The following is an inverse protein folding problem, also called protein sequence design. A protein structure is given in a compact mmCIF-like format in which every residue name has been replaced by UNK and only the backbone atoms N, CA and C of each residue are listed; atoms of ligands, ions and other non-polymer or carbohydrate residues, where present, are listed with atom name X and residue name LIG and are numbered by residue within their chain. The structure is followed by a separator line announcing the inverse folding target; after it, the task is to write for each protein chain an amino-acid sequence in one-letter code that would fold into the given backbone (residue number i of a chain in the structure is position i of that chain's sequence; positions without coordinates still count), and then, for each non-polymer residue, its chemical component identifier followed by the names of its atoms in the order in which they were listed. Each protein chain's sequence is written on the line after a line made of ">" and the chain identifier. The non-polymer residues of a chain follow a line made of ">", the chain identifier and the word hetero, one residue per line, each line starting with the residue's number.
data_IF_879792402518
#
_entry.id   IF_879792402518
#
_cell.length_a   1.000
_cell.length_b   1.000
_cell.length_c   1.000
_cell.angle_alpha   90.00
_cell.angle_beta   90.00
_cell.angle_gamma   90.00
#
_symmetry.space_group_name_H-M   'P 1'
#
loop_
_entity.id
_entity.type
_entity.pdbx_description
1 polymer ?
#
# COMPACT_ATOMS: atom_id res chain seq x y z
N UNK A 1 -4.20 10.39 -9.37
CA UNK A 1 -5.37 9.28 -8.58
C UNK A 1 -6.23 9.95 -8.16
N UNK A 2 -7.56 9.67 -8.58
CA UNK A 2 -8.48 10.58 -8.20
C UNK A 2 -8.44 10.56 -7.08
N UNK A 3 -8.78 10.08 -5.82
CA UNK A 3 -8.52 9.96 -4.60
C UNK A 3 -7.37 11.16 -4.34
N UNK A 4 -6.41 11.37 -4.48
CA UNK A 4 -4.69 12.14 -4.49
C UNK A 4 -5.61 13.48 -5.08
N UNK A 5 -5.94 13.60 -5.77
CA UNK A 5 -6.28 14.60 -6.92
C UNK A 5 -7.37 15.32 -5.82
N UNK A 6 -8.57 14.71 -5.18
CA UNK A 6 -9.33 14.92 -3.73
C UNK A 6 -8.72 15.54 -2.82
N UNK A 7 -7.44 15.12 -2.42
CA UNK A 7 -6.96 15.54 -1.34
C UNK A 7 -6.62 16.42 -1.29
N UNK A 8 -5.71 17.11 -2.32
CA UNK A 8 -4.94 17.94 -3.34
C UNK A 8 -5.24 19.30 -2.89
N UNK A 9 -7.05 18.96 -3.20
CA UNK A 9 -7.90 20.43 -3.11
C UNK A 9 -7.69 21.21 -1.86
N UNK A 10 -8.12 19.89 -0.57
CA UNK A 10 -7.38 20.62 0.93
C UNK A 10 -6.53 21.46 1.12
N UNK A 11 -4.78 20.94 0.38
CA UNK A 11 -3.40 21.45 0.53
C UNK A 11 -4.23 22.55 -0.31
N UNK A 12 -4.25 22.77 -1.18
CA UNK A 12 -4.68 23.94 -2.25
C UNK A 12 -5.41 24.97 -1.25
N UNK A 13 -6.19 24.64 -0.29
CA UNK A 13 -7.55 25.60 0.42
C UNK A 13 -6.50 26.51 1.24
N UNK A 14 -6.10 25.05 2.02
CA UNK A 14 -4.81 25.57 3.48
C UNK A 14 -4.21 26.60 3.14
N UNK A 15 -3.20 26.62 1.79
CA UNK A 15 -2.08 27.38 1.78
C UNK A 15 -2.63 28.53 1.02
N UNK A 16 -3.58 28.82 0.43
CA UNK A 16 -4.43 30.11 0.19
C UNK A 16 -4.65 30.73 1.07
N UNK A 17 -4.89 30.24 2.45
CA UNK A 17 -5.47 31.10 3.45
C UNK A 17 -4.36 31.37 4.50
N UNK A 18 -3.17 30.72 4.10
CA UNK A 18 -1.69 31.09 4.62
C UNK A 18 -1.90 30.35 6.08
N UNK A 19 -2.70 29.27 6.32
CA UNK A 19 -2.58 28.60 7.83
C UNK A 19 -1.54 27.12 7.80
N UNK A 20 -0.88 27.53 8.98
CA UNK A 20 0.30 26.44 9.47
C UNK A 20 -0.04 25.06 9.05
N UNK A 21 1.13 23.90 8.13
CA UNK A 21 0.54 23.00 8.34
C UNK A 21 1.40 22.01 8.57
N UNK A 22 1.07 20.52 8.61
CA UNK A 22 2.47 19.56 8.56
C UNK A 22 1.31 17.98 7.70
N UNK A 23 1.69 18.00 6.40
CA UNK A 23 1.36 16.75 5.23
C UNK A 23 2.03 16.05 6.00
N UNK A 24 1.11 14.42 6.24
CA UNK A 24 1.78 13.54 7.28
C UNK A 24 2.09 12.35 5.64
N UNK A 25 2.73 11.58 5.10
CA UNK A 25 2.42 10.69 4.01
C UNK A 25 3.23 9.36 5.07
N UNK A 26 2.48 8.26 5.36
CA UNK A 26 2.83 7.23 5.89
C UNK A 26 2.95 5.84 5.41
N UNK A 27 3.24 6.20 4.50
CA UNK A 27 3.54 4.46 3.22
C UNK A 27 2.02 4.00 3.03
N UNK A 28 1.99 2.44 3.53
CA UNK A 28 1.16 2.00 3.09
C UNK A 28 0.70 0.66 4.54
N UNK A 29 0.03 0.58 5.09
CA UNK A 29 -0.45 -0.21 6.20
C UNK A 29 -0.04 -1.58 6.15
N UNK A 30 0.45 -2.13 6.97
CA UNK A 30 1.03 -3.98 7.19
C UNK A 30 -0.56 -4.19 6.68
N UNK A 31 -1.48 -4.30 7.94
CA UNK A 31 -2.81 -4.41 8.32
C UNK A 31 -3.77 -4.52 6.49
N UNK A 32 -3.51 -3.89 5.65
CA UNK A 32 -4.05 -4.02 4.28
C UNK A 32 -3.49 -4.55 3.20
N UNK A 33 -2.52 -5.07 3.82
CA UNK A 33 -1.22 -6.01 2.38
C UNK A 33 -0.32 -6.92 3.25
N UNK A 34 -1.14 -8.22 3.65
CA UNK A 34 -0.29 -9.42 3.65
C UNK A 34 -1.08 -10.44 2.62
N UNK A 35 -0.14 -11.50 2.37
CA UNK A 35 -1.40 -12.44 1.74
C UNK A 35 -1.56 -13.64 2.22
N UNK A 36 -2.62 -14.18 1.91
CA UNK A 36 -3.35 -15.74 2.35
C UNK A 36 -2.84 -16.55 2.67
N UNK A 37 -2.61 -17.20 3.40
CA UNK A 37 -1.54 -18.51 3.34
C UNK A 37 -2.85 -19.78 3.23
N UNK A 38 -2.05 -21.20 2.60
CA UNK A 38 -2.70 -22.20 2.50
C UNK A 38 -3.68 -23.03 3.88
N UNK A 39 -3.45 -22.55 4.94
CA UNK A 39 -3.97 -23.44 6.21
C UNK A 39 -5.44 -22.25 6.38
N UNK A 40 -5.27 -20.84 5.81
CA UNK A 40 -6.19 -20.06 6.22
C UNK A 40 -6.13 -19.36 7.93
N UNK A 41 -5.18 -19.21 8.33
CA UNK A 41 -4.51 -19.18 9.94
C UNK A 41 -4.82 -17.18 9.91
N UNK A 42 -4.88 -16.39 8.31
CA UNK A 42 -4.67 -15.40 8.30
C UNK A 42 -6.05 -14.81 8.21
N UNK A 43 -6.96 -15.79 7.62
CA UNK A 43 -8.28 -14.83 6.97
C UNK A 43 -9.40 -14.38 8.12
N UNK A 44 -8.82 -14.80 9.49
CA UNK A 44 -9.60 -13.65 10.58
C UNK A 44 -9.27 -12.43 10.60
N UNK A 45 -8.12 -11.34 9.99
CA UNK A 45 -7.72 -10.35 9.75
C UNK A 45 -7.37 -9.94 8.74
N UNK A 46 -7.53 -10.98 7.14
CA UNK A 46 -7.78 -10.17 5.96
C UNK A 46 -8.78 -9.69 5.82
N UNK A 47 -8.89 -8.58 4.85
CA UNK A 47 -9.91 -7.98 4.06
C UNK A 47 -10.00 -8.06 2.81
N UNK A 48 -9.27 -8.72 2.19
CA UNK A 48 -9.33 -8.71 0.28
C UNK A 48 -8.55 -9.94 -0.32
N UNK A 49 -8.71 -10.65 -1.23
CA UNK A 49 -7.69 -11.15 -1.51
C UNK A 49 -6.40 -10.88 -1.72
N UNK A 50 -5.00 -11.23 -1.27
CA UNK A 50 -3.79 -10.55 -0.78
C UNK A 50 -3.14 -11.87 -1.88
N UNK A 51 -3.18 -12.17 -2.65
CA UNK A 51 -2.49 -13.33 -3.42
C UNK A 51 -1.66 -12.58 -4.48
N UNK A 52 -2.64 -11.90 -5.12
CA UNK A 52 -1.50 -10.89 -6.35
C UNK A 52 -0.14 -10.25 -6.00
N UNK A 53 0.67 -10.73 -7.13
CA UNK A 53 1.38 -10.26 -7.81
C UNK A 53 2.03 -9.53 -8.55
N UNK A 54 2.22 -8.06 -8.64
CA UNK A 54 2.21 -7.26 -9.40
C UNK A 54 3.49 -6.46 -9.88
N UNK A 55 3.59 -7.17 -11.33
CA UNK A 55 4.90 -6.11 -11.71
C UNK A 55 6.22 -7.33 -11.73
N UNK A 56 6.09 -8.88 -11.24
CA UNK A 56 7.18 -9.35 -10.66
C UNK A 56 7.36 -9.00 -9.17
N UNK A 57 6.58 -8.17 -8.79
CA UNK A 57 6.75 -7.85 -7.00
C UNK A 57 7.69 -7.77 -6.48
N UNK A 58 9.00 -6.99 -7.37
CA UNK A 58 10.01 -6.31 -6.91
C UNK A 58 10.27 -5.09 -6.86
N UNK A 59 8.84 -3.93 -6.49
CA UNK A 59 9.31 -2.82 -6.08
C UNK A 59 8.85 -2.87 -5.14
N UNK A 60 9.79 -2.40 -4.16
CA UNK A 60 10.17 -1.60 -3.16
C UNK A 60 8.83 -0.66 -2.16
N UNK A 61 8.33 -0.76 -0.95
CA UNK A 61 7.32 0.09 -0.82
C UNK A 61 7.51 0.47 0.52
N UNK A 62 7.14 1.44 0.58
CA UNK A 62 6.94 2.65 2.46
C UNK A 62 5.85 1.42 2.94
N UNK A 63 6.01 0.55 3.82
CA UNK A 63 5.09 -0.12 4.55
C UNK A 63 4.74 0.43 5.98
N UNK A 64 4.01 0.32 6.86
CA UNK A 64 4.17 0.95 8.15
C UNK A 64 3.09 -0.22 9.29
N UNK A 65 2.86 -0.20 10.32
CA UNK A 65 1.94 -0.83 11.32
C UNK A 65 0.66 0.39 11.68
N UNK A 66 -0.67 0.11 11.04
CA UNK A 66 -1.55 1.26 11.86
C UNK A 66 -1.58 1.87 13.12
N UNK A 67 -0.85 1.15 14.03
CA UNK A 67 -0.38 1.24 15.35
C UNK A 67 0.43 2.53 15.59
N UNK A 68 1.24 2.62 14.48
CA UNK A 68 2.53 3.50 14.39
C UNK A 68 1.91 4.98 13.87
N UNK A 69 1.22 4.88 12.90
CA UNK A 69 0.62 5.68 12.39
C UNK A 69 0.21 7.03 13.36
N UNK A 70 -0.57 6.86 14.74
CA UNK A 70 -1.15 7.40 15.63
C UNK A 70 -0.07 8.18 16.20
N UNK A 71 1.13 7.34 17.05
CA UNK A 71 2.17 7.44 17.48
C UNK A 71 3.17 8.10 16.92
N UNK A 72 3.40 8.44 15.62
CA UNK A 72 4.24 8.95 14.64
C UNK A 72 3.98 10.33 14.80
N UNK A 73 2.54 10.49 14.48
CA UNK A 73 1.71 11.35 13.88
C UNK A 73 2.09 12.36 15.49
N UNK A 74 1.58 12.57 16.76
CA UNK A 74 2.00 13.19 17.79
C UNK A 74 3.52 13.69 17.87
N UNK A 75 3.97 12.88 17.80
CA UNK A 75 5.47 13.53 17.48
C UNK A 75 5.91 14.39 16.50
N UNK A 76 5.12 14.55 15.42
CA UNK A 76 5.18 14.93 14.09
C UNK A 76 4.58 16.16 14.17
N UNK A 77 2.94 16.53 14.94
CA UNK A 77 2.62 17.55 15.18
C UNK A 77 2.96 18.85 16.18
N UNK A 78 4.02 18.31 16.68
CA UNK A 78 4.31 19.57 18.03
C UNK A 78 5.92 19.82 17.67
N UNK A 79 6.38 18.86 16.48
CA UNK A 79 8.10 19.48 16.13
C UNK A 79 7.95 20.83 15.79
N UNK A 80 8.26 21.91 15.52
CA UNK A 80 8.86 23.07 15.24
C UNK A 80 9.63 22.36 13.93
N UNK A 81 10.63 21.88 13.73
CA UNK A 81 10.79 21.08 12.29
C UNK A 81 10.28 20.75 11.36
N UNK A 82 9.09 20.66 11.34
CA UNK A 82 7.89 19.56 10.63
C UNK A 82 6.61 21.07 10.37
N UNK A 83 6.79 22.48 10.79
CA UNK A 83 5.71 23.34 10.44
C UNK A 83 5.95 23.53 9.01
N UNK A 84 4.96 23.65 8.37
CA UNK A 84 4.89 23.87 7.04
C UNK A 84 5.84 23.12 6.06
N UNK A 85 5.74 21.67 6.45
CA UNK A 85 6.48 20.71 5.75
C UNK A 85 5.37 19.19 5.94
N UNK A 86 6.60 19.01 4.54
CA UNK A 86 5.58 17.88 4.05
C UNK A 86 6.32 16.45 4.85
N UNK A 87 5.91 15.55 5.15
CA UNK A 87 6.83 14.37 6.21
C UNK A 87 6.29 13.26 5.64
N UNK A 88 7.47 11.85 5.24
CA UNK A 88 7.49 10.94 5.26
C UNK A 88 7.62 10.32 6.40
N UNK A 89 6.82 9.12 6.57
CA UNK A 89 7.31 8.11 7.56
C UNK A 89 7.19 6.46 6.92
N UNK A 90 7.93 5.93 7.70
CA UNK A 90 7.24 4.60 7.13
C UNK A 90 8.19 3.52 8.31
N UNK A 91 8.00 2.29 8.77
CA UNK A 91 8.26 0.90 9.30
C UNK A 91 9.17 0.57 8.91
N UNK A 92 8.85 -0.17 7.50
CA UNK A 92 9.55 -1.07 6.55
C UNK A 92 9.63 -0.87 5.20
N UNK A 93 10.74 -0.69 4.43
CA UNK A 93 10.81 -0.99 3.28
C UNK A 93 10.99 -2.06 2.56
N UNK A 94 10.00 -2.82 1.96
CA UNK A 94 9.78 -4.01 1.40
C UNK A 94 9.11 -4.25 0.26
N UNK A 95 9.54 -5.08 -0.84
CA UNK A 95 8.49 -5.37 -1.94
C UNK A 95 7.43 -6.61 -1.39
N UNK A 96 6.91 -7.15 -2.60
CA UNK A 96 6.03 -7.70 -2.14
C UNK A 96 6.76 -9.28 -2.26
N UNK A 97 7.89 -9.45 -2.87
CA UNK A 97 8.91 -10.49 -2.97
C UNK A 97 9.06 -11.02 -1.21
N UNK A 98 9.56 -9.91 -0.56
CA UNK A 98 10.39 -9.69 0.43
C UNK A 98 9.03 -10.23 1.70
N UNK A 99 7.90 -9.43 1.41
CA UNK A 99 6.67 -9.71 2.08
C UNK A 99 6.39 -11.22 2.34
N UNK A 100 6.37 -11.78 1.62
CA UNK A 100 5.67 -13.15 1.06
C UNK A 100 6.74 -13.86 1.46
N UNK A 101 7.77 -13.52 1.15
CA UNK A 101 9.53 -14.54 1.84
C UNK A 101 9.74 -14.63 3.29
N UNK A 102 8.87 -13.44 4.18
CA UNK A 102 9.02 -13.12 5.17
C UNK A 102 7.45 -14.20 6.08
N UNK A 103 6.64 -14.20 5.39
CA UNK A 103 5.25 -14.84 5.35
C UNK A 103 5.85 -16.61 5.22
N UNK A 104 6.52 -16.97 4.38
CA UNK A 104 6.67 -18.17 4.02
C UNK A 104 7.50 -19.03 5.15
N UNK A 105 8.58 -17.78 5.93
CA UNK A 105 9.61 -18.55 6.43
C UNK A 105 8.54 -18.26 8.14
N UNK A 106 7.73 -17.51 8.58
CA UNK A 106 7.53 -17.64 9.99
C UNK A 106 6.51 -18.81 9.76
N UNK A 107 6.02 -19.01 9.18
CA UNK A 107 4.44 -19.75 8.83
C UNK A 107 4.92 -21.51 8.38
N UNK A 108 6.15 -21.06 7.58
CA UNK A 108 6.34 -22.96 7.04
C UNK A 108 5.62 -23.22 5.87
N UNK A 109 5.24 -22.13 5.34
CA UNK A 109 3.85 -22.80 4.44
C UNK A 109 4.36 -22.02 2.86
N UNK A 110 4.17 -22.91 1.89
CA UNK A 110 4.33 -22.08 0.74
C UNK A 110 3.07 -21.16 -0.07
N UNK A 111 3.39 -20.10 -0.27
CA UNK A 111 1.79 -19.55 -0.54
C UNK A 111 1.61 -19.97 -2.31
N UNK A 112 -0.45 -19.56 -2.28
CA UNK A 112 -0.44 -19.68 -3.45
C UNK A 112 -0.40 -18.36 -4.33
N UNK A 113 0.55 -17.84 -4.85
CA UNK A 113 0.54 -16.61 -5.28
C UNK A 113 0.06 -16.72 -6.99
N UNK A 114 -0.24 -15.74 -7.17
CA UNK A 114 -0.91 -15.38 -8.56
C UNK A 114 -0.63 -14.09 -9.25
N UNK A 115 0.34 -14.41 -9.92
CA UNK A 115 0.46 -13.16 -11.04
C UNK A 115 -0.54 -12.66 -11.42
N UNK A 116 -0.69 -11.36 -11.20
CA UNK A 116 -2.14 -10.32 -12.15
C UNK A 116 -2.23 -10.64 -13.08
N UNK A 117 -3.36 -10.80 -13.61
CA UNK A 117 -4.59 -11.03 -15.27
C UNK A 117 -5.18 -10.00 -15.16
N UNK A 118 -5.38 -10.02 -16.77
CA UNK A 118 -6.11 -9.13 -17.09
C UNK A 118 -7.43 -10.08 -17.51
N UNK A 119 -8.74 -9.60 -17.62
CA UNK A 119 -9.73 -10.45 -17.87
C UNK A 119 -9.97 -10.62 -19.29
N UNK A 120 -9.13 -10.10 -20.05
CA UNK A 120 -9.03 -10.35 -21.54
C UNK A 120 -7.62 -11.14 -22.23
N UNK A 121 -6.97 -11.59 -21.02
CA UNK A 121 -5.85 -12.41 -22.12
C UNK A 121 -5.98 -14.11 -21.75
N UNK A 122 -6.37 -14.78 -22.73
CA UNK A 122 -6.58 -16.00 -22.38
C UNK A 122 -5.57 -17.02 -23.15
N UNK A 123 -3.91 -16.26 -23.34
CA UNK A 123 -2.92 -17.64 -23.61
C UNK A 123 -1.67 -17.64 -22.05
N UNK A 124 -1.79 -18.67 -21.49
CA UNK A 124 -1.23 -19.40 -20.84
C UNK A 124 -0.06 -19.79 -22.07
N UNK A 125 1.26 -19.45 -21.74
CA UNK A 125 2.64 -20.49 -22.05
C UNK A 125 4.11 -19.92 -22.27
N UNK A 126 4.99 -20.35 -21.42
CA UNK A 126 6.35 -20.63 -21.74
C UNK A 126 6.92 -19.22 -21.82
N UNK A 127 6.98 -17.91 -21.09
CA UNK A 127 7.84 -16.89 -21.49
C UNK A 127 9.11 -16.66 -20.46
N UNK A 128 9.74 -15.70 -20.45
CA UNK A 128 10.78 -15.62 -20.14
C UNK A 128 10.51 -14.60 -18.60
N UNK A 129 11.07 -14.73 -17.18
CA UNK A 129 10.87 -13.91 -16.15
C UNK A 129 10.62 -12.86 -16.48
N UNK A 130 11.64 -12.12 -17.46
CA UNK A 130 11.38 -10.10 -17.77
C UNK A 130 10.00 -9.85 -18.99
N UNK A 131 9.96 -10.94 -19.53
CA UNK A 131 8.52 -10.42 -20.52
C UNK A 131 7.10 -11.30 -19.53
N UNK A 132 7.45 -12.05 -18.34
CA UNK A 132 6.45 -12.04 -17.47
C UNK A 132 5.62 -10.65 -16.60
N UNK A 133 7.10 -10.16 -16.56
CA UNK A 133 7.02 -9.06 -15.74
C UNK A 133 6.57 -8.00 -16.17
N UNK A 134 7.07 -7.82 -17.19
CA UNK A 134 6.70 -6.50 -18.48
C UNK A 134 5.41 -6.58 -18.35
N UNK A 135 4.36 -7.85 -18.51
CA UNK A 135 3.35 -8.25 -19.10
C UNK A 135 2.24 -7.92 -17.93
N UNK A 136 3.06 -8.13 -16.80
CA UNK A 136 1.87 -7.98 -15.91
C UNK A 136 2.04 -6.85 -15.17
N UNK A 137 2.95 -5.75 -15.41
CA UNK A 137 2.73 -4.56 -15.74
C UNK A 137 2.12 -4.03 -16.64
N UNK A 138 1.56 -4.17 -17.80
CA UNK A 138 0.38 -3.90 -18.93
C UNK A 138 -0.65 -4.58 -18.28
N UNK A 139 -1.19 -5.78 -17.64
CA UNK A 139 -2.36 -6.11 -17.10
C UNK A 139 -2.77 -4.69 -16.19
N UNK A 140 -2.21 -5.02 -15.61
CA UNK A 140 -2.17 -3.88 -14.16
C UNK A 140 -2.94 -2.46 -14.82
N UNK A 141 -1.69 -2.29 -15.72
CA UNK A 141 -2.50 -1.14 -16.26
C UNK A 141 -3.47 -1.16 -17.30
N UNK A 142 -3.78 -1.94 -18.05
CA UNK A 142 -5.42 -2.29 -18.34
C UNK A 142 -6.61 -2.81 -17.67
N UNK A 143 -6.28 -3.33 -16.66
CA UNK A 143 -7.19 -3.66 -15.39
C UNK A 143 -7.51 -1.73 -15.06
N UNK A 144 -6.71 -1.09 -14.53
CA UNK A 144 -6.84 -0.02 -13.93
C UNK A 144 -7.77 0.99 -15.18
N UNK A 145 -7.50 1.01 -16.78
CA UNK A 145 -8.10 1.58 -17.86
C UNK A 145 -9.70 1.31 -17.73
N UNK A 146 -9.71 -0.44 -17.56
CA UNK A 146 -11.13 -0.87 -17.77
C UNK A 146 -11.71 -0.01 -16.19
N UNK A 147 -11.20 0.21 -15.21
CA UNK A 147 -11.37 0.41 -13.92
C UNK A 147 -12.09 1.79 -13.96
N UNK A 148 -11.59 2.93 -15.02
CA UNK A 148 -11.71 3.78 -15.21
C UNK A 148 -12.81 4.10 -16.04
N UNK A 149 -13.13 3.41 -17.12
CA UNK A 149 -14.20 3.25 -17.90
C UNK A 149 -15.80 2.92 -17.28
N UNK A 150 -15.56 2.20 -16.49
CA UNK A 150 -16.51 1.59 -15.38
C UNK A 150 -17.45 2.86 -14.48
N UNK A 151 -16.54 2.93 -13.49
CA UNK A 151 -16.29 4.47 -12.85
C UNK A 151 -16.81 5.57 -13.43
N UNK A 152 -16.46 5.98 -14.81
CA UNK A 152 -16.69 6.93 -15.87
C UNK A 152 -18.52 6.83 -16.35
N UNK A 153 -18.90 5.45 -16.65
CA UNK A 153 -19.66 4.73 -17.24
C UNK A 153 -21.00 4.76 -15.84
N UNK A 154 -20.65 4.73 -14.34
CA UNK A 154 -21.46 4.64 -13.59
C UNK A 154 -20.61 5.22 -12.28
N UNK A 155 -20.24 6.82 -11.89
CA UNK A 155 -19.74 6.99 -10.49
C UNK A 155 -20.60 7.35 -9.63
N UNK A 156 -21.80 6.94 -9.62
CA UNK A 156 -22.49 6.70 -8.38
C UNK A 156 -22.70 5.39 -7.90
N UNK A 157 -22.16 4.41 -8.54
CA UNK A 157 -22.02 2.96 -8.21
C UNK A 157 -20.75 3.01 -6.86
N UNK A 158 -20.98 2.16 -5.80
CA UNK A 158 -19.69 2.58 -4.91
C UNK A 158 -18.65 1.28 -5.02
N UNK A 159 -19.39 0.15 -6.14
CA UNK A 159 -18.47 -0.62 -6.25
C UNK A 159 -17.26 -0.32 -7.43
N UNK A 160 -17.62 0.06 -8.34
CA UNK A 160 -16.99 1.03 -9.46
C UNK A 160 -15.79 1.61 -9.24
N UNK A 161 -16.33 2.21 -8.26
CA UNK A 161 -15.47 3.44 -7.16
C UNK A 161 -14.49 3.05 -6.72
N UNK A 162 -14.60 1.61 -5.89
CA UNK A 162 -14.01 1.09 -5.38
C UNK A 162 -12.91 0.43 -5.83
N UNK A 163 -13.06 -0.45 -6.66
CA UNK A 163 -12.13 -1.31 -8.26
C UNK A 163 -11.33 0.28 -8.51
N UNK A 164 -11.70 0.98 -8.79
CA UNK A 164 -11.15 2.29 -9.59
C UNK A 164 -9.93 2.56 -8.32
N UNK A 165 -10.46 2.85 -7.17
CA UNK A 165 -9.16 2.64 -6.29
C UNK A 165 -8.70 2.05 -5.89
N UNK A 166 -8.61 0.84 -5.58
CA UNK A 166 -7.95 -0.78 -5.79
C UNK A 166 -6.81 -0.78 -6.73
N UNK A 167 -7.30 -0.29 -8.20
CA UNK A 167 -6.49 -0.24 -9.05
C UNK A 167 -5.44 0.63 -9.15
N UNK A 168 -6.03 2.18 -9.41
CA UNK A 168 -4.77 3.04 -9.07
C UNK A 168 -4.03 2.86 -7.92
N UNK A 169 -4.15 2.65 -6.79
CA UNK A 169 -3.38 2.43 -5.49
C UNK A 169 -2.29 1.12 -5.73
N UNK A 170 -2.97 -0.06 -6.71
CA UNK A 170 -1.95 -1.18 -7.26
C UNK A 170 -1.02 -0.63 -8.42
N UNK A 171 -1.38 0.12 -9.17
CA UNK A 171 -0.26 0.85 -10.78
C UNK A 171 0.18 1.58 -9.70
N UNK A 172 0.04 2.50 -8.89
CA UNK A 172 0.92 3.19 -8.46
C UNK A 172 2.11 2.76 -6.96
N UNK A 173 1.48 1.61 -6.34
CA UNK A 173 2.68 0.94 -5.38
C UNK A 173 3.71 0.24 -6.50
N UNK A 174 3.13 -0.29 -7.50
CA UNK A 174 3.94 -1.73 -7.44
C UNK A 174 4.30 -1.36 -9.34
N UNK A 175 3.40 -1.05 -10.26
CA UNK A 175 3.98 -0.63 -11.25
C UNK A 175 5.59 1.02 -11.16
N UNK A 176 4.44 1.92 -10.95
CA UNK A 176 4.91 3.41 -10.93
C UNK A 176 6.17 3.40 -9.86
N UNK A 177 6.24 2.78 -8.37
CA UNK A 177 6.70 2.58 -7.35
C UNK A 177 6.55 4.41 -6.82
N UNK A 178 5.80 4.97 -6.77
CA UNK A 178 5.44 6.36 -5.76
C UNK A 178 5.46 6.14 -4.80
N UNK A 179 5.39 4.89 -4.21
CA UNK A 179 5.46 4.95 -3.05
C UNK A 179 7.03 4.15 -1.92
N UNK A 180 7.67 4.92 -2.26
CA UNK A 180 9.33 5.28 -2.20
C UNK A 180 9.83 6.34 -1.53
N UNK A 181 10.93 6.09 -0.44
CA UNK A 181 11.40 7.29 -0.25
C UNK A 181 12.45 8.27 -1.35
N UNK A 182 13.07 7.88 -2.46
CA UNK A 182 13.30 8.16 -3.58
C UNK A 182 12.54 9.48 -4.06
N UNK A 183 11.06 8.44 -4.12
CA UNK A 183 9.95 9.37 -4.90
C UNK A 183 9.29 10.59 -4.04
N UNK A 184 9.00 10.93 -2.78
CA UNK A 184 9.26 11.53 -1.39
C UNK A 184 9.68 12.64 -1.29
N UNK A 185 10.90 12.23 -1.06
CA UNK A 185 12.58 13.18 -1.22
C UNK A 185 12.54 14.06 -2.75
N UNK A 186 12.18 13.39 -3.86
CA UNK A 186 11.98 13.86 -5.15
C UNK A 186 11.00 15.07 -5.17
N UNK A 187 10.11 14.89 -4.27
CA UNK A 187 8.70 16.11 -4.44
C UNK A 187 9.08 17.35 -2.76
N UNK A 188 10.34 16.87 -2.34
CA UNK A 188 10.61 17.89 -1.07
C UNK A 188 9.80 17.76 0.10
N UNK A 189 9.82 15.99 0.53
CA UNK A 189 9.41 15.81 1.33
C UNK A 189 10.19 15.28 2.41
N UNK A 190 10.17 15.68 3.76
CA UNK A 190 11.18 15.56 4.89
C UNK A 190 11.56 13.74 5.64
N UNK A 191 12.53 13.49 6.14
CA UNK A 191 12.59 12.21 6.21
C UNK A 191 12.14 11.64 7.67
N UNK A 192 10.66 11.39 7.75
CA UNK A 192 10.85 10.98 9.54
C UNK A 192 11.53 10.52 10.04
N UNK A 193 12.01 9.22 9.96
CA UNK A 193 13.01 8.34 10.22
C UNK A 193 14.19 9.28 10.45
N UNK A 194 14.33 10.00 9.89
CA UNK A 194 16.00 11.31 10.40
C UNK A 194 15.58 12.08 11.16
N UNK A 195 14.13 12.62 11.50
CA UNK A 195 13.72 13.54 12.53
C UNK A 195 13.63 12.78 13.70
N UNK A 196 13.17 11.85 13.85
CA UNK A 196 13.08 10.85 14.79
C UNK A 196 13.85 9.36 14.73
N UNK A 197 14.97 9.34 15.08
CA UNK A 197 15.49 8.16 14.71
C UNK A 197 15.41 6.81 16.42
N UNK A 198 14.77 7.53 17.68
CA UNK A 198 14.79 7.08 18.48
C UNK A 198 13.31 5.85 18.50
N UNK A 199 12.66 6.67 17.05
CA UNK A 199 11.05 6.17 17.34
C UNK A 199 11.24 4.04 16.95
N UNK A 200 10.93 3.74 18.24
CA UNK A 200 10.87 2.28 17.81
C UNK A 200 9.06 2.13 16.65
N UNK A 201 9.86 1.92 15.77
CA UNK A 201 8.86 1.54 14.80
C UNK A 201 8.56 -0.11 14.63
N UNK A 202 7.13 -0.74 14.91
CA UNK A 202 6.59 -2.23 15.09
C UNK A 202 7.17 -2.55 13.43
N UNK A 203 7.72 -3.77 13.59
CA UNK A 203 8.52 -4.26 12.40
C UNK A 203 6.91 -5.15 11.54
N UNK A 204 7.48 -5.64 10.15
CA UNK A 204 6.46 -6.22 9.59
C UNK A 204 6.34 -7.84 10.23
N UNK A 205 7.93 -8.27 10.63
CA UNK A 205 7.68 -9.74 11.23
C UNK A 205 6.89 -9.61 12.75
N UNK A 206 7.20 -8.50 13.23
CA UNK A 206 6.22 -8.40 14.44
C UNK A 206 4.75 -8.41 14.40
N UNK A 207 4.16 -7.98 13.18
CA UNK A 207 2.73 -8.10 13.07
C UNK A 207 2.52 -9.71 12.29
N UNK A 208 3.51 -10.32 11.56
CA UNK A 208 3.13 -11.53 10.95
C UNK A 208 3.02 -12.60 12.47
N UNK A 209 4.10 -12.51 13.46
CA UNK A 209 4.18 -12.76 14.83
C UNK A 209 2.25 -13.19 15.35
N UNK A 210 1.94 -11.68 15.30
CA UNK A 210 0.58 -11.27 15.83
C UNK A 210 -0.52 -11.98 14.93
N UNK A 211 -0.24 -12.11 13.55
CA UNK A 211 -1.29 -13.27 12.82
C UNK A 211 -1.23 -14.54 13.26
N UNK A 212 -0.05 -15.31 13.23
CA UNK A 212 0.14 -16.78 13.65
C UNK A 212 -1.12 -16.40 14.93
N UNK A 213 -0.28 -15.19 16.02
CA UNK A 213 -1.17 -15.80 17.20
C UNK A 213 -2.70 -15.24 17.37
N UNK A 214 -3.22 -14.82 16.49
CA UNK A 214 -4.46 -14.80 16.50
C UNK A 214 -5.09 -13.32 16.80
N UNK A 215 -4.15 -12.37 16.98
CA UNK A 215 -4.32 -11.23 18.22
C UNK A 215 -4.31 -9.66 17.17
N UNK A 216 -4.16 -9.71 15.70
CA UNK A 216 -4.24 -8.90 14.99
C UNK A 216 -6.13 -8.59 14.86
N UNK A 217 -5.96 -7.42 15.09
CA UNK A 217 -7.66 -7.03 14.69
C UNK A 217 -7.81 -6.17 13.08
N UNK A 218 -8.36 -7.10 12.48
CA UNK A 218 -8.34 -6.77 10.99
C UNK A 218 -8.89 -4.95 11.18
N UNK A 219 -8.75 -3.81 10.16
CA UNK A 219 -9.15 -3.05 9.99
C UNK A 219 -10.59 -2.57 9.58
N UNK A 220 -11.05 -1.80 10.48
CA UNK A 220 -13.15 -1.48 9.97
C UNK A 220 -13.54 -2.95 9.98
N UNK A 221 -13.64 -3.69 11.10
CA UNK A 221 -14.57 -4.81 11.82
C UNK A 221 -15.99 -4.37 11.24
N UNK A 222 -16.67 -3.47 11.36
CA UNK A 222 -18.32 -3.39 11.04
C UNK A 222 -18.58 -3.20 9.64
N UNK A 223 -17.12 -3.29 8.58
CA UNK A 223 -17.52 -3.67 7.69
C UNK A 223 -17.99 -5.36 6.83
N UNK A 224 -18.14 -6.30 7.97
CA UNK A 224 -18.32 -7.41 7.94
C UNK A 224 -20.34 -7.47 8.11
N UNK A 225 -20.81 -7.27 7.08
CA UNK A 225 -22.18 -7.28 6.74
C UNK A 225 -22.12 -8.76 5.72
#
# INVERSE_FOLDING_TARGET
>A
MQIRDVKEQVHDHMFRQRLPFTIIDVGYWYELRFPRVPSGKFDYAAILPLNDVYAGGTTPNMLMAKRDVGRITVRMIKDERTLNKRVYAYGDLLSQNEVNAIVEEKTGEKLELVPVRSNTSLCDDFQSANLKVQRSAEEALANLKAAKAAAETDPANPMNMAGLAIAEYCVSKYVRADNTPENAEYLGYINGRELYPDFAWIKFTDLVDELIAGSVRRPWPQLQQ
#
